data_IF_594137660128
#
_entry.id   IF_594137660128
#
_cell.length_a   1.000
_cell.length_b   1.000
_cell.length_c   1.000
_cell.angle_alpha   90.00
_cell.angle_beta   90.00
_cell.angle_gamma   90.00
#
_symmetry.space_group_name_H-M   'P 1'
#
loop_
_entity.id
_entity.type
_entity.pdbx_description
1 polymer ?
#
# COMPACT_ATOMS: atom_id res chain seq x y z
N UNK A 1 5.54 -16.97 12.55
CA UNK A 1 4.38 -16.90 14.00
C UNK A 1 3.75 -18.04 14.03
N UNK A 2 3.77 -18.80 15.06
CA UNK A 2 2.65 -19.55 15.89
C UNK A 2 1.48 -19.03 16.35
N UNK A 3 0.22 -19.40 15.31
CA UNK A 3 -1.51 -19.15 15.58
C UNK A 3 -1.43 -19.75 16.73
N UNK A 4 -2.00 -19.43 18.32
CA UNK A 4 -2.38 -19.58 19.10
C UNK A 4 -4.15 -20.29 19.29
N UNK A 5 -3.69 -22.03 19.03
CA UNK A 5 -5.24 -22.03 19.52
C UNK A 5 -6.37 -21.83 19.78
N UNK A 6 -5.50 -21.95 21.18
CA UNK A 6 -6.78 -21.95 21.98
C UNK A 6 -7.57 -20.27 21.93
N UNK A 7 -6.41 -18.96 21.84
CA UNK A 7 -7.15 -17.83 21.25
C UNK A 7 -8.19 -18.16 20.45
N UNK A 8 -7.91 -18.48 19.04
CA UNK A 8 -8.33 -18.48 17.45
C UNK A 8 -9.90 -19.08 17.60
N UNK A 9 -9.51 -20.20 18.42
CA UNK A 9 -11.21 -20.88 18.58
C UNK A 9 -12.13 -20.63 19.47
N UNK A 10 -11.53 -19.94 20.92
CA UNK A 10 -12.24 -19.87 22.09
C UNK A 10 -12.85 -18.09 21.32
N UNK A 11 -12.29 -17.33 20.68
CA UNK A 11 -13.03 -16.14 20.16
C UNK A 11 -13.37 -15.96 18.76
N UNK A 12 -13.50 -17.44 18.09
CA UNK A 12 -13.84 -17.58 16.54
C UNK A 12 -13.10 -16.46 15.45
N UNK A 13 -11.70 -16.70 15.55
CA UNK A 13 -11.16 -15.55 15.14
C UNK A 13 -10.86 -16.34 13.50
N UNK A 14 -11.09 -15.88 12.49
CA UNK A 14 -11.33 -15.82 11.28
C UNK A 14 -9.82 -15.34 10.73
N UNK A 15 -8.82 -16.38 10.01
CA UNK A 15 -7.23 -16.21 9.40
C UNK A 15 -7.73 -16.49 7.84
N UNK A 16 -7.66 -14.78 6.88
CA UNK A 16 -7.88 -14.95 5.68
C UNK A 16 -6.76 -14.19 4.93
N UNK A 17 -6.07 -14.93 3.68
CA UNK A 17 -5.36 -14.25 3.01
C UNK A 17 -5.94 -13.81 2.27
N UNK A 18 -4.87 -12.55 1.66
CA UNK A 18 -5.48 -11.62 0.57
C UNK A 18 -3.97 -10.76 -0.03
N UNK A 19 -3.68 -10.81 -0.94
CA UNK A 19 -2.56 -10.45 -1.67
C UNK A 19 -3.07 -8.81 -2.62
N UNK A 20 -4.30 -9.28 -3.62
CA UNK A 20 -4.62 -7.88 -4.31
C UNK A 20 -6.05 -8.18 -4.25
N UNK A 21 -7.18 -7.19 -5.09
CA UNK A 21 -8.48 -7.28 -4.87
C UNK A 21 -8.73 -7.61 -6.40
N UNK A 22 -9.88 -7.88 -6.94
CA UNK A 22 -10.74 -7.97 -8.16
C UNK A 22 -10.24 -7.03 -8.77
N UNK A 23 -10.99 -6.47 -10.19
CA UNK A 23 -11.29 -5.39 -10.82
C UNK A 23 -12.16 -4.58 -10.16
N UNK A 24 -13.65 -5.09 -9.68
CA UNK A 24 -14.62 -4.49 -9.01
C UNK A 24 -14.08 -3.57 -8.03
N UNK A 25 -13.24 -4.85 -7.19
CA UNK A 25 -12.69 -3.92 -6.26
C UNK A 25 -11.60 -2.48 -6.01
N UNK A 26 -11.03 -3.10 -7.54
CA UNK A 26 -9.84 -1.77 -7.69
C UNK A 26 -10.78 -0.43 -8.11
N UNK A 27 -12.30 -0.91 -9.07
CA UNK A 27 -12.86 0.33 -9.42
C UNK A 27 -13.52 1.10 -8.45
N UNK A 28 -13.92 0.37 -7.27
CA UNK A 28 -14.70 0.92 -6.07
C UNK A 28 -13.63 1.69 -5.36
N UNK A 29 -12.86 1.32 -5.00
CA UNK A 29 -11.90 2.20 -4.56
C UNK A 29 -11.05 3.26 -5.20
N UNK A 30 -11.09 3.06 -6.51
CA UNK A 30 -10.53 4.73 -7.13
C UNK A 30 -12.45 5.36 -7.06
N UNK A 31 -12.97 4.94 -7.34
CA UNK A 31 -13.93 6.00 -7.00
C UNK A 31 -13.98 6.85 -5.51
N UNK A 32 -13.65 5.80 -4.72
CA UNK A 32 -13.84 6.75 -2.88
C UNK A 32 -12.34 7.95 -3.21
N UNK A 33 -11.21 7.70 -3.97
CA UNK A 33 -10.66 8.38 -3.78
C UNK A 33 -11.04 9.27 -5.01
N UNK A 34 -11.80 9.51 -6.17
CA UNK A 34 -11.96 10.60 -6.87
C UNK A 34 -13.44 11.62 -6.33
N UNK A 35 -14.31 10.61 -5.07
CA UNK A 35 -15.10 11.30 -4.30
C UNK A 35 -13.96 12.25 -3.44
N UNK A 36 -13.14 12.31 -3.16
CA UNK A 36 -11.96 13.20 -2.27
C UNK A 36 -11.97 12.38 -0.60
N UNK A 37 -12.74 11.44 -0.24
CA UNK A 37 -13.21 9.86 0.52
C UNK A 37 -11.80 9.44 1.48
N UNK A 38 -10.67 9.75 0.19
CA UNK A 38 -9.64 8.89 0.85
C UNK A 38 -8.42 10.05 -0.08
N UNK A 39 -7.09 10.23 0.65
CA UNK A 39 -6.58 11.04 0.23
C UNK A 39 -4.70 10.33 0.31
N UNK A 40 -4.20 10.36 -0.62
CA UNK A 40 -2.68 9.73 -0.07
C UNK A 40 -1.80 10.54 0.14
N UNK A 41 -0.63 10.24 0.97
CA UNK A 41 0.39 10.73 1.43
C UNK A 41 1.47 10.37 0.36
N UNK A 42 2.04 11.37 -0.30
CA UNK A 42 2.70 11.58 -1.43
C UNK A 42 4.10 11.89 -1.60
N UNK A 43 5.25 11.64 -1.84
CA UNK A 43 6.26 12.64 -2.04
C UNK A 43 6.39 12.09 -3.83
N UNK A 44 6.64 13.46 -4.85
CA UNK A 44 7.11 13.05 -5.93
C UNK A 44 8.36 13.33 -6.24
N UNK A 45 9.53 12.29 -6.73
CA UNK A 45 10.55 12.12 -7.18
C UNK A 45 10.88 11.63 -9.10
N UNK A 46 11.54 12.65 -9.33
CA UNK A 46 12.43 12.32 -10.63
C UNK A 46 12.73 11.27 -10.66
N UNK A 47 12.49 10.54 -12.10
CA UNK A 47 13.00 8.84 -12.13
C UNK A 47 14.20 8.47 -11.92
N UNK A 48 15.52 9.78 -12.20
CA UNK A 48 16.93 10.28 -12.14
C UNK A 48 17.16 9.92 -10.36
N UNK A 49 16.23 9.99 -9.40
CA UNK A 49 16.76 9.49 -8.47
C UNK A 49 15.98 8.20 -7.81
N UNK A 50 15.92 7.34 -8.85
CA UNK A 50 15.55 5.92 -8.68
C UNK A 50 16.49 5.02 -7.57
N UNK A 51 17.77 5.18 -7.59
CA UNK A 51 18.11 4.40 -6.84
C UNK A 51 18.24 5.34 -5.64
N UNK A 52 18.55 6.45 -4.70
CA UNK A 52 18.03 7.21 -3.96
C UNK A 52 17.06 6.77 -2.98
N UNK A 53 15.99 6.77 -3.82
CA UNK A 53 14.60 6.15 -3.52
C UNK A 53 14.45 4.67 -3.03
N UNK A 54 15.37 3.80 -3.51
CA UNK A 54 15.26 2.72 -2.98
C UNK A 54 15.96 2.55 -1.61
N UNK A 55 17.07 3.24 -1.77
CA UNK A 55 18.09 3.33 -0.60
C UNK A 55 17.15 3.35 0.52
N UNK A 56 16.13 4.57 0.67
CA UNK A 56 14.91 5.28 1.37
C UNK A 56 14.46 4.18 1.67
N UNK A 57 13.97 3.33 0.57
CA UNK A 57 13.02 2.64 1.32
C UNK A 57 13.40 1.53 2.09
N UNK A 58 14.33 1.00 1.84
CA UNK A 58 15.13 -0.62 2.44
C UNK A 58 15.68 -0.24 4.19
N UNK A 59 15.74 1.21 4.50
CA UNK A 59 15.96 1.90 5.80
C UNK A 59 15.05 2.04 6.22
N UNK A 60 13.66 2.60 5.37
CA UNK A 60 11.90 2.72 6.30
C UNK A 60 11.65 4.09 6.45
N UNK A 61 12.43 5.24 5.89
CA UNK A 61 12.76 6.13 5.47
C UNK A 61 11.50 7.03 4.98
N UNK A 62 11.11 6.37 4.46
CA UNK A 62 9.39 6.59 3.41
C UNK A 62 8.30 6.96 4.29
N UNK A 63 7.34 7.75 4.48
CA UNK A 63 6.62 8.52 4.89
C UNK A 63 4.89 8.25 3.50
N UNK A 64 4.80 7.41 3.54
CA UNK A 64 3.79 7.07 2.25
C UNK A 64 4.59 5.94 1.59
N UNK A 65 4.10 6.85 0.38
CA UNK A 65 4.50 6.40 -1.21
C UNK A 65 5.57 7.53 -1.90
N UNK A 66 6.60 6.77 -2.68
CA UNK A 66 7.48 7.83 -3.49
C UNK A 66 6.72 7.65 -4.51
N UNK A 67 6.28 8.57 -5.69
CA UNK A 67 5.60 8.60 -7.13
C UNK A 67 7.10 8.78 -7.91
N UNK A 68 7.17 8.26 -8.77
CA UNK A 68 8.08 8.36 -9.64
C UNK A 68 7.66 9.21 -10.66
N UNK A 69 8.39 9.99 -11.38
CA UNK A 69 7.63 11.24 -12.58
C UNK A 69 8.28 10.63 -13.52
N UNK A 70 7.85 9.99 -14.73
CA UNK A 70 8.32 9.75 -15.84
C UNK A 70 8.53 10.72 -16.29
N UNK A 71 9.82 11.56 -17.10
CA UNK A 71 9.47 12.58 -17.79
C UNK A 71 8.97 12.56 -19.23
N UNK A 72 7.72 13.12 -19.47
CA UNK A 72 7.39 13.70 -20.67
C UNK A 72 6.35 14.31 -20.45
N UNK A 73 7.19 15.71 -21.52
CA UNK A 73 6.76 17.03 -21.94
C UNK A 73 5.64 17.48 -21.06
#
# INVERSE_FOLDING_TARGET
MPIPIFDTVLNGIKIVGSIVGTRKDLQEALQFAAEGKVKTIIEVQPLEKINEVFDRMLKGEINGRVVLTLENK
#
